data_IF_497932407362
#
_entry.id   IF_497932407362
#
_cell.length_a   1.000
_cell.length_b   1.000
_cell.length_c   1.000
_cell.angle_alpha   90.00
_cell.angle_beta   90.00
_cell.angle_gamma   90.00
#
_symmetry.space_group_name_H-M   'P 1'
#
loop_
_entity.id
_entity.type
_entity.pdbx_description
1 polymer ?
#
# COMPACT_ATOMS: atom_id res chain seq x y z
N UNK A 1 -32.18 -1.92 19.55
CA UNK A 1 -31.38 -2.09 18.10
C UNK A 1 -32.02 -1.54 16.66
N UNK A 2 -31.16 -0.79 16.17
CA UNK A 2 -31.75 -0.30 15.11
C UNK A 2 -31.42 -1.17 13.59
N UNK A 3 -32.55 -1.03 12.86
CA UNK A 3 -31.74 -2.26 11.25
C UNK A 3 -31.04 -2.01 11.14
N UNK A 4 -30.33 -0.17 10.90
CA UNK A 4 -28.80 0.14 10.44
C UNK A 4 -28.02 -0.11 11.95
N UNK A 5 -27.54 -0.79 12.90
CA UNK A 5 -26.93 -0.89 13.50
C UNK A 5 -27.17 -2.58 13.00
N UNK A 6 -27.80 -3.75 13.00
CA UNK A 6 -27.45 -5.08 12.40
C UNK A 6 -27.27 -5.12 11.07
N UNK A 7 -27.36 -4.07 10.00
CA UNK A 7 -26.78 -3.85 8.66
C UNK A 7 -25.08 -3.23 8.85
N UNK A 8 -24.99 -2.32 9.42
CA UNK A 8 -23.44 -2.01 10.01
C UNK A 8 -23.34 -3.66 10.38
N UNK A 9 -22.89 -3.87 11.62
CA UNK A 9 -22.60 -5.50 11.97
C UNK A 9 -22.39 -6.56 10.80
N UNK A 10 -23.35 -6.82 10.02
CA UNK A 10 -22.81 -7.55 8.90
C UNK A 10 -22.21 -7.38 8.42
N UNK A 11 -22.04 -5.72 8.03
CA UNK A 11 -21.13 -5.29 6.55
C UNK A 11 -19.94 -5.50 7.65
N UNK A 12 -19.77 -5.32 8.72
CA UNK A 12 -17.91 -5.02 9.59
C UNK A 12 -17.89 -6.60 9.46
N UNK A 13 -18.52 -7.61 10.22
CA UNK A 13 -18.38 -8.89 9.95
C UNK A 13 -17.81 -9.50 8.80
N UNK A 14 -18.10 -8.78 7.42
CA UNK A 14 -17.69 -9.24 6.20
C UNK A 14 -16.62 -8.92 5.27
N UNK A 15 -16.06 -7.44 6.38
CA UNK A 15 -14.92 -6.69 5.95
C UNK A 15 -13.75 -7.34 5.87
N UNK A 16 -12.74 -7.62 4.99
CA UNK A 16 -11.77 -8.35 5.08
C UNK A 16 -10.67 -7.48 5.86
N UNK A 17 -9.62 -7.59 7.07
CA UNK A 17 -8.73 -7.02 7.41
C UNK A 17 -7.92 -6.97 6.52
N UNK A 18 -7.32 -7.34 5.47
CA UNK A 18 -6.49 -6.66 4.33
C UNK A 18 -7.15 -5.77 3.72
N UNK A 19 -8.29 -6.10 3.41
CA UNK A 19 -9.04 -4.71 2.41
C UNK A 19 -9.06 -3.46 3.07
N UNK A 20 -9.16 -2.97 4.45
CA UNK A 20 -9.69 -2.38 5.19
C UNK A 20 -8.13 -1.33 5.23
N UNK A 21 -6.78 -2.39 5.81
CA UNK A 21 -5.80 -1.91 6.22
C UNK A 21 -5.41 -1.44 4.41
N UNK A 22 -5.16 -1.88 3.59
CA UNK A 22 -4.84 -1.53 1.88
C UNK A 22 -5.91 0.05 1.43
N UNK A 23 -7.13 -0.04 1.61
CA UNK A 23 -7.99 1.30 2.13
C UNK A 23 -7.35 2.50 2.83
N UNK A 24 -7.16 2.18 3.77
CA UNK A 24 -6.35 3.15 4.81
C UNK A 24 -4.88 3.58 3.97
N UNK A 25 -4.08 2.06 3.75
CA UNK A 25 -2.95 2.77 2.81
C UNK A 25 -2.65 3.73 1.77
N UNK A 26 -3.67 3.36 1.11
CA UNK A 26 -3.93 4.33 -0.30
C UNK A 26 -4.53 5.50 0.14
N UNK A 27 -5.36 5.66 0.88
CA UNK A 27 -5.83 6.65 1.56
C UNK A 27 -4.65 8.03 1.92
N UNK A 28 -3.86 7.52 2.45
CA UNK A 28 -2.53 8.15 2.64
C UNK A 28 -1.80 8.64 1.72
N UNK A 29 -1.94 8.10 0.37
CA UNK A 29 -1.40 8.33 -0.72
C UNK A 29 0.10 7.98 -1.19
N UNK A 30 0.10 6.24 -0.73
CA UNK A 30 1.16 5.38 -1.03
C UNK A 30 0.92 4.83 -2.98
N UNK A 31 1.62 4.90 -3.15
CA UNK A 31 1.66 4.17 -4.24
C UNK A 31 0.48 2.85 -4.46
N UNK A 32 -0.34 2.07 -5.13
CA UNK A 32 -1.40 1.00 -4.87
C UNK A 32 -0.55 -0.05 -4.60
N UNK A 33 0.70 -0.49 -5.36
CA UNK A 33 1.88 -1.42 -5.58
C UNK A 33 2.12 -1.83 -4.42
N UNK A 34 2.53 -0.29 -4.06
CA UNK A 34 3.46 -0.33 -2.32
C UNK A 34 2.80 -0.80 -1.54
N UNK A 35 1.86 -0.32 -1.56
CA UNK A 35 0.23 -0.27 -0.29
C UNK A 35 -0.20 -1.64 -0.06
N UNK A 36 -0.40 -2.41 -1.41
CA UNK A 36 -0.63 -3.91 -1.35
C UNK A 36 0.42 -4.50 -0.30
N UNK A 37 1.81 -4.02 -0.84
CA UNK A 37 2.93 -5.47 -0.46
C UNK A 37 2.81 -5.09 1.22
N UNK A 38 2.85 -3.43 1.51
CA UNK A 38 1.95 -3.04 3.24
C UNK A 38 1.22 -3.46 3.99
N UNK A 39 0.17 -3.91 2.80
CA UNK A 39 -1.37 -4.37 3.99
C UNK A 39 -0.93 -5.90 3.80
N UNK A 40 -0.50 -6.92 3.19
CA UNK A 40 -0.06 -8.12 3.33
C UNK A 40 1.09 -8.02 4.38
N UNK A 41 1.75 -7.21 4.45
CA UNK A 41 3.01 -7.72 5.69
C UNK A 41 2.51 -6.82 6.83
N UNK A 42 1.39 -5.95 7.24
CA UNK A 42 0.65 -5.63 8.73
C UNK A 42 -0.40 -6.90 8.76
N UNK A 43 -1.14 -7.30 7.52
CA UNK A 43 -2.07 -8.36 8.20
C UNK A 43 -1.10 -9.49 8.85
N UNK A 44 0.12 -10.42 8.45
CA UNK A 44 0.74 -11.47 9.11
C UNK A 44 0.97 -10.80 10.33
N UNK A 45 1.17 -9.61 10.51
CA UNK A 45 1.73 -9.28 12.45
C UNK A 45 0.77 -8.72 13.00
N UNK A 46 -0.69 -8.93 12.19
CA UNK A 46 -2.13 -8.21 12.96
C UNK A 46 -1.51 -6.91 13.51
N UNK A 47 -1.43 -6.23 12.81
CA UNK A 47 -0.70 -4.64 12.84
C UNK A 47 -2.31 -4.06 12.78
N UNK A 48 -2.43 -3.09 13.98
CA UNK A 48 -3.06 -1.92 14.19
C UNK A 48 -3.22 -0.49 13.34
N UNK A 49 -4.12 -0.12 13.34
CA UNK A 49 -3.96 0.81 12.10
C UNK A 49 -2.85 2.31 12.93
N UNK A 50 -3.03 2.33 14.07
CA UNK A 50 -1.99 2.88 15.23
C UNK A 50 -0.48 2.90 14.93
N UNK A 51 -0.64 1.70 14.86
CA UNK A 51 1.13 1.45 14.45
C UNK A 51 1.45 1.12 13.13
N UNK A 52 0.48 1.04 12.30
CA UNK A 52 0.70 1.39 10.80
C UNK A 52 0.62 3.09 11.13
N UNK A 53 0.32 4.17 11.73
CA UNK A 53 0.42 5.38 11.06
C UNK A 53 1.84 5.84 12.36
N UNK A 54 1.97 5.06 13.63
CA UNK A 54 3.55 5.29 14.04
C UNK A 54 4.51 5.33 12.91
N UNK A 55 4.36 4.14 11.93
CA UNK A 55 5.35 4.08 10.86
C UNK A 55 4.98 4.53 9.59
N UNK A 56 4.13 5.65 9.50
CA UNK A 56 3.88 6.77 8.56
C UNK A 56 4.73 7.03 7.85
N UNK A 57 6.10 7.96 8.68
CA UNK A 57 6.87 8.63 7.64
C UNK A 57 8.01 7.69 7.38
N UNK A 58 8.37 6.68 7.50
CA UNK A 58 9.00 5.32 7.38
C UNK A 58 8.32 5.26 5.48
N UNK A 59 7.18 4.53 5.76
CA UNK A 59 6.36 4.11 4.87
C UNK A 59 6.73 5.30 3.43
N UNK A 60 6.17 6.49 3.58
CA UNK A 60 6.59 7.79 2.59
C UNK A 60 8.25 7.58 1.98
N UNK A 61 9.37 7.39 3.03
CA UNK A 61 10.66 7.38 2.29
C UNK A 61 10.85 6.41 2.36
N UNK A 62 10.38 4.96 1.86
CA UNK A 62 10.75 3.74 1.28
C UNK A 62 10.45 4.03 0.14
N UNK A 63 8.64 4.33 -0.02
CA UNK A 63 7.93 4.94 -0.88
C UNK A 63 8.38 5.73 -2.42
N UNK A 64 9.03 6.81 -1.81
CA UNK A 64 9.70 7.63 -2.41
C UNK A 64 11.44 7.10 -3.21
N UNK A 65 12.09 6.11 -2.33
CA UNK A 65 13.09 5.78 -2.53
C UNK A 65 12.56 4.65 -3.29
N UNK A 66 11.79 4.00 -3.13
CA UNK A 66 11.40 2.45 -4.36
C UNK A 66 11.10 3.65 -5.85
N UNK A 67 10.17 4.53 -5.78
CA UNK A 67 10.12 5.09 -6.94
C UNK A 67 11.27 5.63 -7.69
N UNK A 68 11.70 6.31 -7.00
CA UNK A 68 13.57 6.87 -7.31
C UNK A 68 14.36 5.69 -8.09
N UNK A 69 14.24 4.42 -7.52
CA UNK A 69 14.94 3.05 -8.23
C UNK A 69 14.36 2.68 -9.41
N UNK A 70 12.92 2.86 -9.26
CA UNK A 70 12.53 2.51 -10.48
C UNK A 70 12.71 3.20 -12.02
N UNK A 71 12.36 4.75 -11.53
CA UNK A 71 13.02 5.91 -12.41
C UNK A 71 14.20 5.22 -13.21
N UNK A 72 15.11 4.69 -12.20
CA UNK A 72 16.85 4.28 -12.68
C UNK A 72 16.61 3.62 -13.35
N UNK A 73 16.15 2.58 -13.12
CA UNK A 73 15.62 1.49 -13.54
C UNK A 73 15.64 1.46 -15.21
N UNK A 74 14.36 2.45 -15.92
CA UNK A 74 13.70 2.38 -16.33
C UNK A 74 14.78 3.42 -17.22
N UNK A 75 15.32 4.29 -16.99
CA UNK A 75 16.16 4.94 -17.40
C UNK A 75 17.58 4.17 -17.87
N UNK A 76 18.10 3.47 -17.52
CA UNK A 76 18.88 2.55 -17.57
C UNK A 76 18.41 1.35 -19.05
N UNK A 77 17.48 0.96 -19.05
CA UNK A 77 16.57 -0.12 -19.64
C UNK A 77 16.74 1.00 -20.71
N UNK A 78 16.27 2.03 -21.10
CA UNK A 78 16.32 2.91 -22.52
C UNK A 78 17.48 3.37 -22.62
N UNK A 79 18.78 3.17 -22.23
CA UNK A 79 19.91 3.83 -23.18
C UNK A 79 20.65 2.41 -23.50
N UNK A 80 20.11 1.32 -22.93
CA UNK A 80 20.73 0.05 -23.58
C UNK A 80 19.80 -0.39 -24.58
N UNK A 81 18.71 -0.04 -24.92
CA UNK A 81 17.76 -0.40 -25.79
C UNK A 81 18.17 0.59 -27.34
N UNK A 82 18.75 1.82 -27.14
CA UNK A 82 18.91 3.10 -27.39
C UNK A 82 20.77 2.54 -28.11
N UNK A 83 20.87 1.67 -27.40
CA UNK A 83 22.78 1.13 -27.90
C UNK A 83 22.56 0.38 -28.73
N UNK A 84 21.74 -0.85 -28.57
CA UNK A 84 21.23 -2.14 -29.27
C UNK A 84 20.41 -1.73 -31.04
N UNK A 85 19.86 -0.57 -31.25
CA UNK A 85 19.14 0.08 -32.28
C UNK A 85 20.07 0.73 -32.87
N UNK A 86 21.57 1.21 -33.05
CA UNK A 86 22.21 1.74 -33.48
C UNK A 86 23.28 0.90 -34.17
#
# INVERSE_FOLDING_TARGET
>A
MTVTDNLQAFFDKKRNPHLERLEFLMSMGLDPEFAERCALMFEQINATTQEIMNQKKVLFSVDDKLHKLELKRNRLHRMEVLKHTN
#
